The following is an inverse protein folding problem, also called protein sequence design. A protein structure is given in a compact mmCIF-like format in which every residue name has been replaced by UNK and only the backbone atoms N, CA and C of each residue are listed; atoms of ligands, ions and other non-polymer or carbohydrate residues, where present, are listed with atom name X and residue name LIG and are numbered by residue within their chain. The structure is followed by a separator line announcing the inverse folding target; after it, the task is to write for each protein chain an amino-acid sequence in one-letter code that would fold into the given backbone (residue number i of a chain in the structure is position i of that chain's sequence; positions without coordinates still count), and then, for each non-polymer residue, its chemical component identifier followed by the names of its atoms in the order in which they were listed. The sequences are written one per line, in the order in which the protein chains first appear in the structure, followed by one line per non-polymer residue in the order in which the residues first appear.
data_IF_083740269283
#
_entry.id   IF_083740269283
#
_cell.length_a   1.000
_cell.length_b   1.000
_cell.length_c   1.000
_cell.angle_alpha   90.00
_cell.angle_beta   90.00
_cell.angle_gamma   90.00
#
_symmetry.space_group_name_H-M   'P 1'
#
loop_
_entity.id
_entity.type
_entity.pdbx_description
1 polymer ?
#
# COMPACT_ATOMS: atom_id res chain seq x y z
N UNK A 1 -8.11 -10.31 23.41
CA UNK A 1 -8.83 -11.53 22.26
C UNK A 1 -7.20 -12.35 22.71
N UNK A 2 -7.19 -12.99 21.00
CA UNK A 2 -6.20 -13.84 20.91
C UNK A 2 -5.71 -12.88 20.00
N UNK A 3 -4.42 -12.84 20.09
CA UNK A 3 -3.59 -11.66 19.23
C UNK A 3 -2.82 -12.90 18.65
N UNK A 4 -2.49 -13.44 17.42
CA UNK A 4 -2.20 -13.76 16.30
C UNK A 4 -0.56 -12.69 16.48
N UNK A 5 0.32 -13.73 16.40
CA UNK A 5 1.55 -13.09 15.48
C UNK A 5 2.11 -13.04 13.92
N UNK A 6 1.36 -12.47 13.37
CA UNK A 6 1.70 -12.35 12.21
C UNK A 6 -0.23 -11.94 11.75
N UNK A 7 -0.31 -12.06 10.45
CA UNK A 7 -2.15 -11.52 10.17
C UNK A 7 -2.32 -13.50 9.86
N UNK A 8 -2.69 -14.11 10.88
CA UNK A 8 -3.22 -15.22 10.22
C UNK A 8 -5.50 -15.30 10.07
N UNK A 9 -5.34 -14.93 9.17
CA UNK A 9 -6.92 -14.53 9.07
C UNK A 9 -8.17 -16.13 8.87
N UNK A 10 -6.97 -17.31 8.64
CA UNK A 10 -8.04 -18.28 8.58
C UNK A 10 -7.69 -19.18 9.83
N UNK A 11 -6.40 -18.87 10.79
CA UNK A 11 -6.80 -19.07 12.24
C UNK A 11 -7.89 -18.61 12.85
N UNK A 12 -7.64 -17.16 12.90
CA UNK A 12 -8.84 -16.36 13.42
C UNK A 12 -10.35 -16.81 13.17
N UNK A 13 -10.56 -17.14 11.73
CA UNK A 13 -12.46 -17.11 11.09
C UNK A 13 -12.23 -18.38 11.88
N UNK A 14 -11.25 -19.40 12.38
CA UNK A 14 -11.68 -20.91 12.82
C UNK A 14 -12.22 -20.89 14.36
N UNK A 15 -11.77 -19.49 14.94
CA UNK A 15 -11.97 -19.32 16.50
C UNK A 15 -12.99 -18.83 16.76
N UNK A 16 -13.54 -17.68 15.84
CA UNK A 16 -14.68 -16.99 15.62
C UNK A 16 -15.69 -18.12 15.55
N UNK A 17 -15.97 -19.05 14.11
CA UNK A 17 -16.49 -20.35 13.62
C UNK A 17 -17.18 -20.95 14.63
N UNK A 18 -15.81 -21.42 15.60
CA UNK A 18 -16.52 -22.32 16.94
C UNK A 18 -16.89 -21.47 18.37
N UNK A 19 -17.76 -20.35 17.93
CA UNK A 19 -18.33 -19.47 18.72
C UNK A 19 -17.30 -18.82 19.77
N UNK A 20 -16.05 -18.58 19.29
CA UNK A 20 -15.39 -17.68 19.94
C UNK A 20 -15.62 -16.50 20.09
N UNK A 21 -16.28 -15.53 19.22
CA UNK A 21 -16.54 -14.28 18.82
C UNK A 21 -17.50 -14.01 20.00
N UNK A 22 -18.56 -14.91 20.76
CA UNK A 22 -19.02 -14.68 22.11
C UNK A 22 -18.14 -14.30 23.42
N UNK A 23 -17.23 -14.31 23.18
CA UNK A 23 -16.48 -14.36 24.36
C UNK A 23 -15.37 -12.89 24.18
N UNK A 24 -15.10 -12.30 23.13
CA UNK A 24 -14.29 -11.50 22.98
C UNK A 24 -15.26 -10.29 22.77
N UNK A 25 -14.21 -8.98 22.77
CA UNK A 25 -14.70 -7.69 22.93
C UNK A 25 -13.62 -7.13 22.15
N UNK A 26 -12.97 -7.66 21.68
CA UNK A 26 -11.85 -6.88 21.06
C UNK A 26 -11.18 -8.43 20.24
N UNK A 27 -10.87 -8.25 18.80
CA UNK A 27 -9.66 -8.81 18.27
C UNK A 27 -8.65 -8.36 18.11
N UNK A 28 -7.75 -8.58 17.73
CA UNK A 28 -6.14 -8.06 17.94
C UNK A 28 -5.57 -9.15 16.91
N UNK A 29 -4.20 -8.15 16.43
CA UNK A 29 -3.10 -9.33 15.52
C UNK A 29 -2.35 -8.51 15.27
N UNK A 30 -0.99 -8.50 14.58
CA UNK A 30 0.48 -8.23 14.65
C UNK A 30 0.83 -7.89 13.21
N UNK A 31 0.65 -7.20 12.30
CA UNK A 31 0.60 -7.15 11.24
C UNK A 31 2.24 -6.68 10.92
N UNK A 32 2.80 -7.20 11.45
CA UNK A 32 4.61 -7.00 10.90
C UNK A 32 5.10 -6.86 9.20
N UNK A 33 5.36 -6.40 8.56
CA UNK A 33 5.32 -6.06 7.36
C UNK A 33 7.00 -5.50 7.10
N UNK A 34 7.80 -6.20 5.92
CA UNK A 34 8.50 -5.41 5.37
C UNK A 34 8.56 -4.09 4.67
N UNK A 35 7.21 -4.44 3.87
CA UNK A 35 6.39 -3.51 2.65
C UNK A 35 4.99 -3.67 3.05
N UNK A 36 4.67 -2.49 3.31
CA UNK A 36 3.20 -2.41 3.86
C UNK A 36 1.98 -2.57 2.20
N UNK A 37 3.07 -2.31 1.25
CA UNK A 37 2.12 -2.53 -0.44
C UNK A 37 2.13 -3.57 -1.08
N UNK A 38 2.91 -4.88 -0.32
CA UNK A 38 2.93 -5.87 -1.20
C UNK A 38 3.26 -7.37 -0.16
N UNK A 39 2.20 -8.07 0.54
CA UNK A 39 0.84 -7.68 -0.20
C UNK A 39 0.35 -6.42 0.61
N UNK A 40 -0.77 -6.19 -0.20
CA UNK A 40 -1.21 -4.45 -0.43
C UNK A 40 -2.16 -4.87 1.76
N UNK A 41 -1.52 -4.34 2.94
CA UNK A 41 -2.63 -4.09 4.09
C UNK A 41 -3.49 -4.05 4.42
N UNK A 42 -4.31 -3.06 3.62
CA UNK A 42 -5.41 -1.86 3.65
C UNK A 42 -6.51 -2.83 3.64
N UNK A 43 -6.00 -3.48 1.89
CA UNK A 43 -7.06 -4.69 1.41
C UNK A 43 -7.37 -6.33 2.32
N UNK A 44 -5.43 -6.58 3.31
CA UNK A 44 -6.17 -7.78 4.27
C UNK A 44 -6.90 -7.35 5.34
N UNK A 45 -6.45 -6.23 5.91
CA UNK A 45 -7.31 -5.35 7.01
C UNK A 45 -8.82 -5.17 6.43
N UNK A 46 -9.10 -5.17 5.38
CA UNK A 46 -10.24 -5.42 5.01
C UNK A 46 -11.21 -6.40 5.23
N UNK A 47 -10.37 -7.58 4.46
CA UNK A 47 -11.02 -8.76 4.38
C UNK A 47 -10.98 -9.56 5.93
N UNK A 48 -9.90 -8.60 6.53
CA UNK A 48 -10.18 -9.40 8.31
C UNK A 48 -11.07 -8.50 9.09
N UNK A 49 -11.84 -7.30 8.61
CA UNK A 49 -13.08 -6.69 9.15
C UNK A 49 -14.28 -7.66 8.23
N UNK A 50 -14.25 -7.77 7.41
CA UNK A 50 -15.38 -8.38 6.59
C UNK A 50 -15.96 -10.30 7.10
N UNK A 51 -14.48 -10.41 7.57
CA UNK A 51 -14.60 -11.51 8.46
C UNK A 51 -15.35 -11.19 9.98
N UNK A 52 -14.94 -10.27 10.35
CA UNK A 52 -14.85 -10.24 11.92
C UNK A 52 -16.45 -9.84 11.97
N UNK A 53 -16.95 -9.03 10.76
CA UNK A 53 -18.22 -8.53 10.88
C UNK A 53 -19.47 -9.79 10.41
N UNK A 54 -19.01 -10.95 9.81
CA UNK A 54 -20.21 -12.09 9.61
C UNK A 54 -20.33 -12.60 11.29
N UNK A 55 -19.13 -12.50 11.95
CA UNK A 55 -19.15 -13.36 13.15
C UNK A 55 -19.69 -12.28 14.51
N UNK A 56 -19.33 -11.16 14.51
CA UNK A 56 -19.56 -9.85 15.25
C UNK A 56 -19.67 -8.68 14.86
N UNK A 57 -20.69 -8.33 14.13
CA UNK A 57 -20.66 -6.98 13.65
C UNK A 57 -20.44 -6.24 14.63
N UNK A 58 -19.85 -5.30 13.98
CA UNK A 58 -19.03 -3.98 15.51
C UNK A 58 -17.63 -4.27 16.07
N UNK A 59 -17.39 -5.62 16.26
CA UNK A 59 -16.63 -6.19 17.06
C UNK A 59 -15.02 -5.10 16.97
N UNK A 60 -14.67 -3.96 17.98
CA UNK A 60 -13.25 -3.56 17.45
C UNK A 60 -12.26 -4.35 16.86
N UNK A 61 -11.22 -3.82 16.12
CA UNK A 61 -10.28 -4.35 15.71
C UNK A 61 -8.89 -3.63 15.28
N UNK A 62 -8.12 -4.05 16.21
CA UNK A 62 -6.78 -3.50 17.32
C UNK A 62 -6.05 -4.29 16.43
N UNK A 63 -4.58 -3.41 16.13
CA UNK A 63 -3.24 -3.47 15.93
C UNK A 63 -2.37 -3.86 17.35
N UNK A 64 -2.80 -4.56 17.90
CA UNK A 64 -2.05 -4.80 19.57
C UNK A 64 -0.15 -4.56 19.70
N UNK A 65 0.59 -5.11 18.21
CA UNK A 65 1.76 -4.96 18.07
C UNK A 65 2.69 -4.98 16.61
N UNK A 66 2.68 -3.94 16.41
CA UNK A 66 3.51 -3.92 15.37
C UNK A 66 4.59 -2.76 15.10
N UNK A 67 5.52 -3.35 14.40
CA UNK A 67 6.95 -2.23 14.13
C UNK A 67 8.02 -2.55 13.29
N UNK A 68 8.77 -2.48 13.02
CA UNK A 68 10.05 -2.85 12.61
C UNK A 68 11.01 -2.96 13.52
N UNK A 69 11.64 -4.09 13.69
CA UNK A 69 13.51 -4.47 13.89
C UNK A 69 13.98 -4.95 13.04
N UNK A 70 15.05 -3.92 13.06
CA UNK A 70 16.57 -4.06 12.36
C UNK A 70 17.55 -4.78 13.16
N UNK A 71 18.28 -6.29 13.20
CA UNK A 71 19.34 -6.26 14.27
C UNK A 71 20.72 -6.07 13.69
N UNK A 72 20.66 -5.30 12.60
CA UNK A 72 21.87 -5.18 12.34
C UNK A 72 22.85 -3.66 12.42
N UNK A 73 24.07 -3.71 13.16
CA UNK A 73 24.97 -2.28 12.96
C UNK A 73 24.76 -1.77 11.45
N UNK A 74 24.26 -0.42 11.27
CA UNK A 74 24.53 -0.01 10.40
C UNK A 74 25.94 1.25 10.37
N UNK A 75 26.80 1.43 9.33
CA UNK A 75 27.69 2.17 9.20
C UNK A 75 27.37 3.62 9.68
N UNK A 76 27.76 4.74 10.55
CA UNK A 76 27.43 5.12 10.92
C UNK A 76 26.73 6.80 10.16
N UNK A 77 27.18 6.57 8.76
CA UNK A 77 27.00 7.72 7.85
C UNK A 77 25.65 6.92 7.16
N UNK A 78 25.57 5.81 7.29
CA UNK A 78 23.88 5.77 6.54
C UNK A 78 22.77 5.37 7.82
N UNK A 79 22.53 6.03 8.84
CA UNK A 79 22.35 5.84 10.20
C UNK A 79 20.64 7.05 9.60
N UNK A 80 21.21 8.14 8.44
CA UNK A 80 19.99 9.12 8.81
C UNK A 80 19.09 8.42 8.07
N UNK A 81 20.01 8.18 6.42
CA UNK A 81 18.38 7.07 5.32
C UNK A 81 17.91 6.07 6.19
N UNK A 82 18.56 5.47 6.30
CA UNK A 82 18.14 3.98 7.01
C UNK A 82 16.83 4.43 7.79
N UNK A 83 17.00 5.54 9.20
CA UNK A 83 16.01 6.08 10.30
C UNK A 83 15.14 6.76 9.17
N UNK A 84 15.19 7.65 8.30
CA UNK A 84 14.15 8.19 7.66
C UNK A 84 13.53 6.89 6.99
N UNK A 85 13.78 5.78 6.04
CA UNK A 85 13.21 4.63 5.80
C UNK A 85 12.52 4.00 6.47
N UNK A 86 12.85 3.69 7.18
CA UNK A 86 12.48 2.60 8.69
C UNK A 86 11.12 3.52 9.23
N UNK A 87 11.33 5.19 9.37
CA UNK A 87 10.13 5.80 9.80
C UNK A 87 8.74 6.18 8.85
N UNK A 88 9.54 6.16 7.60
CA UNK A 88 8.58 6.03 6.68
C UNK A 88 7.59 4.63 6.24
N UNK A 89 8.30 3.65 6.44
CA UNK A 89 7.93 2.26 6.12
C UNK A 89 6.52 2.14 7.70
N UNK A 90 7.07 2.71 8.72
CA UNK A 90 6.39 2.31 10.12
C UNK A 90 4.86 3.48 9.66
N UNK A 91 4.91 4.45 9.57
CA UNK A 91 3.97 5.46 9.10
C UNK A 91 3.13 5.12 8.18
N UNK A 92 3.80 4.09 6.89
CA UNK A 92 2.85 3.55 5.80
C UNK A 92 1.99 2.49 6.29
N UNK A 93 2.58 1.49 7.41
CA UNK A 93 2.44 0.64 7.80
C UNK A 93 0.79 0.60 8.48
N UNK A 94 1.08 2.01 9.57
CA UNK A 94 -0.13 2.37 10.03
C UNK A 94 -1.31 3.19 9.16
N UNK A 95 -1.06 4.01 8.40
CA UNK A 95 -2.18 4.66 7.64
C UNK A 95 -2.67 3.31 6.85
N UNK A 96 -2.36 2.46 6.36
CA UNK A 96 -2.81 1.23 5.84
C UNK A 96 -3.65 0.58 6.43
N UNK A 97 -2.94 0.10 7.28
CA UNK A 97 -3.83 -0.61 8.63
C UNK A 97 -5.14 0.61 8.82
N UNK A 98 -5.22 1.95 9.15
CA UNK A 98 -6.39 2.58 8.87
C UNK A 98 -7.58 2.64 8.23
N UNK A 99 -6.63 2.69 6.83
CA UNK A 99 -7.63 1.97 5.44
C UNK A 99 -8.24 1.21 5.08
N UNK A 100 -7.75 0.56 6.15
CA UNK A 100 -8.28 -1.24 5.90
C UNK A 100 -9.43 -1.55 7.30
N UNK A 101 -9.64 -0.40 7.98
CA UNK A 101 -10.70 -0.37 9.16
C UNK A 101 -10.18 -0.83 10.45
N UNK A 102 -9.03 -0.82 11.30
CA UNK A 102 -7.94 -1.10 12.01
C UNK A 102 -8.19 0.01 13.08
N UNK A 103 -8.84 0.00 14.03
CA UNK A 103 -9.31 1.21 15.15
C UNK A 103 -8.53 2.04 15.72
N UNK A 104 -7.18 0.85 16.12
CA UNK A 104 -6.46 1.37 17.25
C UNK A 104 -5.27 0.28 16.34
N UNK A 105 -3.93 1.32 16.60
CA UNK A 105 -2.88 0.45 16.33
C UNK A 105 -1.50 1.17 17.42
N UNK A 106 -0.89 -0.13 17.56
CA UNK A 106 0.27 -0.05 19.14
C UNK A 106 1.28 -0.10 17.96
N UNK A 107 2.11 1.05 18.40
CA UNK A 107 3.68 0.88 17.64
C UNK A 107 4.63 -0.02 18.80
N UNK A 108 4.80 -0.70 18.15
CA UNK A 108 6.18 -1.81 18.83
C UNK A 108 7.77 -0.76 18.24
N UNK A 109 8.59 -0.56 18.95
CA UNK A 109 8.34 -0.05 20.15
C UNK A 109 8.58 1.22 20.83
N UNK A 110 8.48 1.73 22.04
CA UNK A 110 8.54 2.94 22.24
C UNK A 110 10.21 3.62 22.63
N UNK A 111 11.13 2.26 23.23
CA UNK A 111 12.31 3.06 23.15
C UNK A 111 13.65 1.44 23.36
N UNK A 112 14.14 1.33 22.49
CA UNK A 112 15.12 0.26 22.49
C UNK A 112 15.23 -0.43 24.33
N UNK A 113 15.51 -1.81 23.99
CA UNK A 113 15.98 -2.09 25.53
C UNK A 113 17.32 -2.79 25.45
N UNK A 114 17.73 -3.28 24.17
CA UNK A 114 19.30 -4.13 23.91
C UNK A 114 19.87 -2.97 23.02
N UNK A 115 21.03 -2.86 23.87
CA UNK A 115 22.32 -2.32 22.74
C UNK A 115 22.24 -3.04 21.56
N UNK A 116 22.50 -2.22 20.12
CA UNK A 116 22.50 -2.78 18.65
C UNK A 116 21.60 -3.68 18.53
N UNK A 117 20.03 -3.35 19.18
CA UNK A 117 18.84 -3.34 18.23
C UNK A 117 18.10 -2.34 18.09
N UNK A 118 18.38 -1.74 16.46
CA UNK A 118 17.62 -0.43 16.13
C UNK A 118 16.49 -1.22 15.92
N UNK A 119 15.37 -1.18 16.64
CA UNK A 119 14.31 -0.90 16.08
C UNK A 119 13.85 0.60 15.95
N UNK A 120 12.73 0.79 14.83
CA UNK A 120 12.32 2.57 14.31
C UNK A 120 11.80 2.71 15.83
N UNK A 121 12.61 3.28 16.98
CA UNK A 121 12.22 4.07 18.19
C UNK A 121 11.43 5.09 18.14
N UNK A 122 10.54 5.60 18.91
CA UNK A 122 10.29 6.74 19.36
C UNK A 122 11.42 7.38 20.07
N UNK A 123 11.98 7.04 20.85
CA UNK A 123 13.02 7.91 21.63
C UNK A 123 14.64 6.97 21.55
N UNK A 124 15.54 7.26 21.09
CA UNK A 124 17.09 7.13 21.45
C UNK A 124 17.73 7.25 22.43
N UNK A 125 18.52 6.41 22.99
CA UNK A 125 19.16 6.81 24.36
C UNK A 125 19.52 5.68 25.35
N UNK A 126 19.73 4.21 24.56
CA UNK A 126 19.85 3.45 25.56
C UNK A 126 21.38 3.20 25.57
N UNK A 127 22.25 3.90 26.73
CA UNK A 127 23.38 3.60 27.56
C UNK A 127 24.71 4.16 26.46
N UNK A 128 24.25 5.20 25.44
CA UNK A 128 25.42 5.80 24.55
C UNK A 128 25.63 7.21 25.11
N UNK A 129 24.61 7.36 25.72
CA UNK A 129 24.49 8.92 25.95
C UNK A 129 24.07 9.53 27.01
N UNK A 130 24.47 8.66 28.43
CA UNK A 130 24.24 8.68 29.96
C UNK A 130 22.61 8.61 30.51
N UNK A 131 22.28 7.93 29.28
CA UNK A 131 20.56 7.26 29.75
C UNK A 131 19.81 8.24 29.42
N UNK A 132 20.00 9.80 28.79
CA UNK A 132 18.69 10.42 28.75
C UNK A 132 18.32 10.37 27.10
N UNK A 133 16.83 10.13 26.79
CA UNK A 133 16.46 9.68 25.77
C UNK A 133 16.33 11.16 24.77
N UNK A 134 16.38 11.04 23.33
CA UNK A 134 16.36 12.25 22.89
C UNK A 134 15.11 11.41 21.74
N UNK A 135 14.33 12.07 21.71
CA UNK A 135 12.97 12.23 20.37
C UNK A 135 13.78 11.79 19.23
N UNK A 136 13.66 10.51 18.45
CA UNK A 136 13.62 10.20 17.04
C UNK A 136 12.97 11.15 15.82
N UNK A 137 12.92 10.27 14.60
CA UNK A 137 12.74 11.30 13.85
C UNK A 137 11.15 10.20 13.67
N UNK A 138 10.99 9.01 14.19
CA UNK A 138 9.69 8.49 14.37
C UNK A 138 9.14 9.03 15.22
N UNK A 139 9.34 9.82 16.06
CA UNK A 139 8.18 10.36 17.33
C UNK A 139 7.72 11.72 16.72
N UNK A 140 8.39 12.35 16.05
CA UNK A 140 7.96 13.96 15.08
C UNK A 140 7.20 13.49 13.98
N UNK A 141 7.28 12.42 12.93
CA UNK A 141 6.69 11.38 12.23
C UNK A 141 5.09 11.25 12.71
N UNK A 142 4.78 10.64 13.73
CA UNK A 142 3.96 9.64 14.66
C UNK A 142 3.27 11.09 15.17
N UNK A 143 3.88 11.87 15.70
CA UNK A 143 2.93 13.43 15.84
C UNK A 143 2.06 13.74 14.93
N UNK A 144 2.98 14.32 13.33
CA UNK A 144 2.10 14.64 12.41
C UNK A 144 1.13 13.77 11.87
N UNK A 145 1.25 12.29 12.63
CA UNK A 145 0.53 11.53 11.84
C UNK A 145 -1.12 11.70 12.44
N UNK A 146 -0.65 11.65 13.96
CA UNK A 146 -1.80 11.83 14.99
C UNK A 146 -2.22 13.28 15.44
N UNK A 147 -2.14 14.03 14.76
CA UNK A 147 -2.47 15.88 14.46
C UNK A 147 -3.48 15.25 13.20
N UNK A 148 -3.13 14.76 12.58
CA UNK A 148 -4.23 14.58 11.26
C UNK A 148 -5.06 14.08 10.92
N UNK A 149 -5.01 11.99 12.18
CA UNK A 149 -5.66 10.96 11.40
C UNK A 149 -5.91 10.26 12.80
N UNK A 150 -5.60 11.07 14.14
CA UNK A 150 -6.61 10.74 14.95
C UNK A 150 -8.06 10.54 15.19
N UNK A 151 -8.76 9.93 15.47
CA UNK A 151 -9.93 9.73 15.19
C UNK A 151 -11.11 9.93 13.83
N UNK A 152 -9.85 9.56 12.83
CA UNK A 152 -10.57 10.07 11.60
C UNK A 152 -10.85 8.66 10.95
N UNK A 153 -11.54 8.69 10.48
CA UNK A 153 -12.48 7.48 9.46
C UNK A 153 -11.63 7.41 7.88
N UNK A 154 -11.42 6.47 7.45
CA UNK A 154 -11.66 6.09 6.04
C UNK A 154 -12.69 6.27 5.47
N UNK A 155 -12.70 7.32 4.41
CA UNK A 155 -13.77 7.49 3.67
C UNK A 155 -13.73 6.75 1.74
N UNK A 156 -12.52 7.00 1.63
CA UNK A 156 -12.14 6.45 0.36
C UNK A 156 -10.60 5.90 -0.21
N UNK A 157 -10.01 5.16 -1.11
CA UNK A 157 -9.20 4.76 -1.77
C UNK A 157 -9.12 5.96 -3.47
N UNK A 158 -8.19 6.55 -3.19
CA UNK A 158 -7.78 7.36 -4.60
C UNK A 158 -7.27 6.69 -5.46
N UNK A 159 -7.66 5.91 -6.54
CA UNK A 159 -6.39 5.49 -7.62
C UNK A 159 -5.49 6.49 -8.72
N UNK A 160 -4.62 5.86 -8.24
CA UNK A 160 -3.35 6.75 -9.56
C UNK A 160 -2.55 5.48 -10.10
N UNK A 161 -2.56 4.56 -9.75
CA UNK A 161 -1.79 3.51 -10.15
C UNK A 161 -1.08 2.59 -9.33
N UNK A 162 -0.66 1.70 -9.45
CA UNK A 162 -0.32 0.22 -8.69
C UNK A 162 0.50 0.97 -7.55
N UNK A 163 1.46 1.69 -8.21
CA UNK A 163 3.07 1.96 -7.53
C UNK A 163 2.29 3.22 -6.44
N UNK A 164 1.06 4.16 -6.44
CA UNK A 164 0.56 4.68 -5.54
C UNK A 164 0.04 4.47 -4.53
N UNK A 165 -0.64 5.04 -3.58
CA UNK A 165 -1.35 5.01 -2.58
C UNK A 165 -1.70 5.93 -1.81
N UNK A 166 -2.90 6.36 -1.94
CA UNK A 166 -3.98 7.77 -1.39
C UNK A 166 -5.05 7.51 -1.10
N UNK A 167 -5.42 7.70 0.08
CA UNK A 167 -6.60 7.47 1.03
C UNK A 167 -7.32 8.95 1.97
N UNK A 168 -8.82 9.19 1.48
CA UNK A 168 -8.86 10.41 2.37
C UNK A 168 -9.58 10.24 3.51
N UNK A 169 -9.29 10.66 4.25
CA UNK A 169 -9.88 10.93 5.77
C UNK A 169 -10.72 11.31 6.21
N UNK A 170 -11.72 11.35 6.65
CA UNK A 170 -12.50 12.19 7.83
C UNK A 170 -12.40 12.81 8.84
N UNK A 171 -12.26 13.93 9.07
CA UNK A 171 -12.21 14.64 10.38
C UNK A 171 -13.58 15.34 11.12
N UNK A 172 -14.74 15.17 10.09
CA UNK A 172 -15.85 15.99 10.01
C UNK A 172 -16.20 17.22 9.18
N UNK A 173 -15.20 18.60 10.22
CA UNK A 173 -14.80 19.61 9.33
C UNK A 173 -13.56 19.69 8.03
N UNK A 174 -12.79 18.65 8.28
CA UNK A 174 -11.60 19.10 7.37
C UNK A 174 -11.42 17.12 6.65
N UNK A 175 -11.03 17.09 5.78
CA UNK A 175 -10.11 15.61 5.08
C UNK A 175 -8.74 15.96 5.05
N UNK A 176 -8.30 14.71 4.99
CA UNK A 176 -7.00 14.66 5.05
C UNK A 176 -6.60 13.33 4.00
N UNK A 177 -6.10 13.79 2.72
CA UNK A 177 -5.23 12.44 2.08
C UNK A 177 -4.09 12.41 2.46
N UNK A 178 -3.94 11.16 2.76
CA UNK A 178 -2.26 10.87 2.67
C UNK A 178 -2.22 10.01 1.35
N UNK A 179 -0.94 10.44 1.04
CA UNK A 179 -0.18 10.27 -0.70
C UNK A 179 1.39 9.92 -0.51
N UNK A 180 1.60 8.83 -1.75
CA UNK A 180 3.04 8.42 -1.25
C UNK A 180 3.25 7.46 -2.76
N UNK A 181 4.30 7.02 -3.14
CA UNK A 181 4.97 6.20 -4.43
C UNK A 181 5.35 5.32 -3.33
N UNK A 182 4.99 3.86 -3.30
CA UNK A 182 5.26 2.54 -2.85
C UNK A 182 6.65 2.39 -2.94
N UNK A 183 7.39 2.80 -4.33
CA UNK A 183 8.52 2.15 -5.17
C UNK A 183 8.86 2.91 -6.41
N UNK A 184 10.31 2.94 -7.13
CA UNK A 184 10.85 3.23 -7.76
C UNK A 184 11.14 4.66 -7.83
N UNK A 185 11.67 5.63 -8.77
CA UNK A 185 11.98 6.82 -8.39
C UNK A 185 11.20 7.66 -8.14
N UNK A 186 11.29 8.71 -7.79
CA UNK A 186 10.61 9.64 -6.94
C UNK A 186 9.59 10.53 -8.12
N UNK A 187 8.51 10.36 -8.10
CA UNK A 187 7.46 10.97 -9.25
C UNK A 187 7.58 12.77 -8.63
N UNK A 188 6.80 13.78 -9.77
CA UNK A 188 6.67 15.22 -9.34
C UNK A 188 5.02 15.00 -9.65
N UNK A 189 4.71 15.35 -8.57
CA UNK A 189 3.32 16.35 -8.30
C UNK A 189 2.92 17.34 -8.62
N UNK A 190 1.89 17.90 -9.74
CA UNK A 190 1.66 19.43 -10.14
C UNK A 190 -0.01 19.89 -9.62
N UNK A 191 -0.49 20.86 -9.09
CA UNK A 191 -1.67 21.07 -9.12
C UNK A 191 -1.88 22.27 -9.86
N UNK A 192 -2.87 22.89 -10.20
CA UNK A 192 -3.30 24.19 -10.81
C UNK A 192 -3.27 25.07 -9.08
N UNK A 193 -2.86 26.52 -10.13
CA UNK A 193 -2.93 27.63 -8.49
C UNK A 193 -3.70 27.71 -8.19
N UNK A 194 -5.22 27.28 -8.83
CA UNK A 194 -6.21 27.54 -8.63
C UNK A 194 -7.21 26.48 -7.27
N UNK A 195 -6.45 24.81 -7.83
CA UNK A 195 -6.71 23.96 -7.35
C UNK A 195 -5.82 23.98 -5.78
N UNK A 196 -4.29 24.84 -5.77
CA UNK A 196 -3.91 24.35 -4.90
C UNK A 196 -4.08 25.11 -3.91
N UNK A 197 -4.82 26.48 -3.62
CA UNK A 197 -5.59 27.37 -2.81
C UNK A 197 -6.46 26.81 -1.58
N UNK A 198 -6.85 25.40 -2.86
CA UNK A 198 -7.81 24.76 -1.86
C UNK A 198 -6.97 23.57 -0.78
N UNK A 199 -5.85 23.58 -1.08
CA UNK A 199 -4.81 22.81 -0.19
C UNK A 199 -4.28 22.93 0.60
N UNK A 200 -3.85 22.51 1.71
CA UNK A 200 -2.58 22.49 2.96
C UNK A 200 -1.81 21.17 2.37
N UNK A 201 -0.42 21.63 1.63
CA UNK A 201 0.77 20.27 1.76
C UNK A 201 1.27 20.22 3.08
N UNK A 202 1.72 18.83 2.99
CA UNK A 202 3.04 18.67 4.59
C UNK A 202 3.77 17.46 4.18
N UNK A 203 4.71 17.60 4.39
CA UNK A 203 5.36 16.56 4.54
C UNK A 203 4.94 15.67 5.71
N UNK A 204 5.68 14.14 5.99
CA UNK A 204 5.43 13.07 6.79
C UNK A 204 5.85 13.58 7.88
N UNK A 205 6.65 14.37 8.23
CA UNK A 205 7.07 15.11 9.66
C UNK A 205 6.32 16.14 9.87
N UNK A 206 5.36 16.81 9.05
CA UNK A 206 4.22 17.49 9.41
C UNK A 206 4.47 18.82 9.39
N UNK A 207 5.99 19.48 7.73
CA UNK A 207 6.55 20.14 7.85
C UNK A 207 5.40 20.67 6.35
N UNK A 208 4.82 22.08 6.53
CA UNK A 208 4.14 22.69 5.54
C UNK A 208 4.81 22.71 4.05
N UNK A 209 4.45 22.67 3.49
CA UNK A 209 4.94 22.49 2.05
C UNK A 209 4.24 23.66 1.49
N UNK A 210 4.96 24.52 0.56
CA UNK A 210 4.53 26.20 0.49
C UNK A 210 4.24 25.82 -1.18
N UNK A 211 4.14 24.69 -1.75
CA UNK A 211 4.19 25.19 -2.96
C UNK A 211 2.79 24.08 -3.76
N UNK A 212 2.51 24.33 -5.06
CA UNK A 212 1.71 23.86 -5.80
C UNK A 212 2.60 22.41 -6.24
N UNK A 213 3.99 22.31 -6.35
CA UNK A 213 4.09 21.29 -6.60
C UNK A 213 5.27 20.90 -5.54
N UNK A 214 5.42 19.20 -5.79
CA UNK A 214 6.12 18.65 -4.36
C UNK A 214 6.42 17.40 -5.14
N UNK A 215 7.74 16.63 -4.78
CA UNK A 215 7.85 15.60 -5.25
C UNK A 215 7.34 14.26 -3.76
N UNK A 216 6.57 13.10 -4.42
CA UNK A 216 6.07 11.61 -4.00
C UNK A 216 7.02 11.05 -4.53
N UNK A 217 7.61 10.24 -2.54
CA UNK A 217 8.48 8.96 -3.04
C UNK A 217 7.55 7.97 -1.90
N UNK A 218 8.66 7.25 -1.37
CA UNK A 218 8.19 6.91 -0.22
C UNK A 218 7.65 6.93 1.25
N UNK A 219 8.07 8.15 1.20
CA UNK A 219 7.39 9.28 2.55
C UNK A 219 6.31 10.09 2.27
N UNK A 220 5.42 9.30 2.97
CA UNK A 220 3.94 9.84 2.90
C UNK A 220 4.15 11.61 3.16
N UNK A 221 2.84 11.51 2.61
CA UNK A 221 2.37 13.26 1.93
C UNK A 221 1.57 13.45 2.93
N UNK A 222 1.07 14.48 3.06
CA UNK A 222 -0.72 14.93 3.81
C UNK A 222 -1.09 16.16 3.30
N UNK A 223 -2.04 16.30 2.91
CA UNK A 223 -2.89 17.10 2.14
C UNK A 223 -4.11 17.27 2.54
N UNK A 224 -4.61 18.01 3.42
CA UNK A 224 -5.74 18.66 3.84
C UNK A 224 -6.28 19.38 2.76
N UNK A 225 -7.57 19.69 2.93
CA UNK A 225 -8.34 19.98 2.28
C UNK A 225 -10.38 20.29 2.79
N UNK A 226 -10.64 21.19 2.86
CA UNK A 226 -12.14 21.20 3.23
C UNK A 226 -13.20 20.88 2.48
N UNK A 227 -13.27 20.77 1.36
CA UNK A 227 -13.68 20.13 0.14
C UNK A 227 -14.70 18.87 0.96
N UNK A 228 -15.95 18.48 -0.17
CA UNK A 228 -15.92 16.90 0.07
C UNK A 228 -15.35 15.90 -0.38
N UNK A 229 -15.60 14.61 -0.05
CA UNK A 229 -14.41 13.49 -0.16
C UNK A 229 -14.77 13.24 -1.68
N UNK A 230 -15.61 13.63 -2.55
CA UNK A 230 -16.02 13.45 -3.71
C UNK A 230 -14.93 14.53 -4.52
N UNK A 231 -15.35 15.72 -4.28
CA UNK A 231 -14.77 16.48 -4.91
C UNK A 231 -13.12 16.93 -4.41
N UNK A 232 -13.03 16.62 -3.50
CA UNK A 232 -11.60 16.58 -2.97
C UNK A 232 -11.01 15.05 -4.03
N UNK A 233 -11.20 13.85 -3.97
CA UNK A 233 -10.84 13.03 -4.98
C UNK A 233 -10.86 13.45 -5.93
N UNK A 234 -11.43 14.13 -6.62
CA UNK A 234 -11.57 14.98 -8.17
C UNK A 234 -10.88 15.82 -8.33
N UNK A 235 -10.58 16.62 -7.15
CA UNK A 235 -9.30 17.86 -7.27
C UNK A 235 -7.84 16.99 -7.31
N UNK A 236 -8.06 15.99 -6.55
CA UNK A 236 -6.10 14.83 -6.21
C UNK A 236 -6.65 14.59 -8.06
N UNK A 237 -7.13 13.35 -8.37
CA UNK A 237 -7.14 13.06 -9.98
C UNK A 237 -6.70 14.07 -11.03
N UNK A 238 -7.11 15.12 -10.77
CA UNK A 238 -6.86 16.45 -11.72
C UNK A 238 -5.32 16.81 -11.82
N UNK A 239 -4.23 16.48 -10.66
CA UNK A 239 -2.95 17.13 -10.72
C UNK A 239 -2.66 16.41 -11.86
N UNK A 240 -1.26 16.77 -12.11
CA UNK A 240 -0.22 16.38 -13.25
C UNK A 240 0.43 15.43 -12.30
N UNK A 241 0.57 14.34 -13.09
CA UNK A 241 1.80 13.88 -12.22
C UNK A 241 3.07 13.42 -13.39
N UNK A 242 4.06 13.75 -13.14
CA UNK A 242 5.34 13.65 -14.03
C UNK A 242 6.42 12.32 -13.14
N UNK A 243 5.85 11.24 -13.87
CA UNK A 243 6.58 9.74 -13.64
C UNK A 243 7.27 8.86 -14.62
N UNK A 244 8.80 9.19 -14.79
CA UNK A 244 9.50 8.55 -15.86
C UNK A 244 10.09 7.20 -15.24
N UNK A 245 9.57 6.74 -14.15
CA UNK A 245 9.66 5.24 -13.78
C UNK A 245 8.39 4.38 -14.10
N UNK A 246 7.32 5.04 -14.25
CA UNK A 246 5.97 3.89 -13.83
C UNK A 246 5.72 3.09 -14.84
N UNK A 247 5.46 1.67 -14.80
CA UNK A 247 5.05 0.98 -15.58
C UNK A 247 4.00 0.94 -16.08
N UNK A 248 3.36 0.73 -17.22
CA UNK A 248 1.89 1.38 -17.15
C UNK A 248 1.29 -0.25 -17.14
N UNK A 249 1.82 -1.18 -17.81
CA UNK A 249 1.38 -2.62 -17.86
C UNK A 249 2.19 -3.65 -17.73
N UNK A 250 1.78 -5.08 -16.84
CA UNK A 250 2.40 -6.02 -16.23
C UNK A 250 1.59 -6.97 -16.60
N UNK A 251 2.25 -8.37 -17.32
CA UNK A 251 2.12 -9.36 -18.11
C UNK A 251 2.43 -10.44 -17.47
N UNK A 252 1.96 -11.58 -17.64
CA UNK A 252 2.13 -12.48 -16.82
C UNK A 252 1.12 -13.77 -17.94
N UNK A 253 1.65 -14.90 -17.80
CA UNK A 253 1.30 -16.21 -18.59
C UNK A 253 1.23 -17.17 -17.30
N UNK A 254 -0.60 -17.62 -17.21
CA UNK A 254 -1.02 -18.87 -16.56
C UNK A 254 -1.44 -19.69 -17.21
N UNK A 255 -0.98 -21.03 -17.28
CA UNK A 255 -1.96 -21.93 -17.87
C UNK A 255 -3.60 -22.28 -17.37
N UNK A 256 -4.25 -22.57 -18.38
CA UNK A 256 -5.60 -22.81 -18.46
C UNK A 256 -6.15 -23.79 -18.65
N UNK A 257 -5.57 -24.89 -19.08
CA UNK A 257 -5.59 -26.03 -19.16
C UNK A 257 -4.49 -26.48 -20.28
N UNK A 258 -3.82 -27.92 -20.43
CA UNK A 258 -3.37 -28.93 -21.02
C UNK A 258 -3.07 -27.97 -22.54
N UNK A 259 -4.29 -27.75 -23.12
CA UNK A 259 -3.98 -27.18 -24.66
C UNK A 259 -4.94 -25.47 -24.97
N UNK A 260 -4.40 -24.88 -23.61
CA UNK A 260 -4.83 -23.24 -23.63
C UNK A 260 -3.92 -22.93 -22.50
N UNK A 261 -3.65 -21.42 -22.56
CA UNK A 261 -3.08 -20.72 -21.68
C UNK A 261 -3.63 -19.34 -21.44
N UNK A 262 -3.25 -18.74 -20.72
CA UNK A 262 -3.91 -16.91 -20.52
C UNK A 262 -2.82 -16.47 -20.62
N UNK A 263 -3.10 -14.88 -21.15
CA UNK A 263 -2.19 -13.94 -21.14
C UNK A 263 -2.89 -12.83 -20.22
N UNK A 264 -2.79 -12.85 -19.33
CA UNK A 264 -2.78 -12.03 -18.15
C UNK A 264 -2.27 -10.72 -18.09
N UNK A 265 -3.06 -9.30 -18.12
CA UNK A 265 -2.65 -8.54 -18.81
C UNK A 265 -3.23 -7.58 -17.46
N UNK A 266 -2.32 -6.83 -16.79
CA UNK A 266 -2.60 -5.97 -15.98
C UNK A 266 -2.54 -4.10 -16.29
N UNK A 267 -3.32 -3.75 -15.97
CA UNK A 267 -2.90 -2.16 -16.23
C UNK A 267 -2.35 -1.62 -14.92
N UNK A 268 -1.60 -1.04 -14.43
CA UNK A 268 -0.55 -0.43 -13.38
C UNK A 268 -1.09 0.58 -13.22
N UNK A 269 -1.88 1.58 -14.41
CA UNK A 269 -2.29 3.06 -14.00
C UNK A 269 -3.26 3.16 -13.40
N UNK A 270 -3.95 4.74 -12.92
CA UNK A 270 -5.13 4.81 -12.70
C UNK A 270 -6.53 4.85 -13.77
N UNK A 271 -6.00 4.95 -15.06
CA UNK A 271 -6.85 5.63 -15.76
C UNK A 271 -7.15 3.98 -16.65
N UNK A 272 -7.99 3.93 -17.28
CA UNK A 272 -8.06 3.07 -18.83
C UNK A 272 -7.44 3.02 -19.76
N UNK A 273 -7.02 1.57 -20.43
CA UNK A 273 -6.20 1.76 -20.70
C UNK A 273 -6.30 0.70 -22.09
N UNK A 274 -6.07 1.31 -23.55
CA UNK A 274 -6.32 0.12 -24.52
C UNK A 274 -4.63 -1.06 -24.88
N UNK A 275 -5.12 -2.16 -25.36
CA UNK A 275 -3.48 -2.86 -25.63
C UNK A 275 -3.81 -3.70 -26.86
N UNK A 276 -2.77 -3.74 -27.37
CA UNK A 276 -2.74 -5.10 -28.22
C UNK A 276 -1.53 -6.45 -27.78
N UNK A 277 -2.42 -7.69 -27.48
CA UNK A 277 -1.74 -8.61 -26.86
C UNK A 277 -1.53 -9.44 -28.19
N UNK A 278 0.06 -9.65 -29.11
CA UNK A 278 0.50 -10.54 -30.01
C UNK A 278 1.52 -11.92 -29.27
N UNK A 279 1.10 -12.47 -29.51
CA UNK A 279 1.62 -14.11 -29.37
C UNK A 279 2.82 -14.77 -30.19
N UNK A 280 3.71 -14.43 -30.48
CA UNK A 280 4.77 -14.69 -30.78
C UNK A 280 5.28 -16.25 -31.38
N UNK A 281 4.60 -17.33 -31.93
CA UNK A 281 5.08 -18.48 -31.96
C UNK A 281 4.88 -19.17 -33.57
N UNK A 282 5.56 -19.96 -33.51
CA UNK A 282 5.84 -20.83 -34.95
C UNK A 282 4.43 -21.77 -35.33
N UNK A 283 3.34 -21.38 -35.45
CA UNK A 283 1.99 -21.56 -35.55
C UNK A 283 1.37 -22.47 -34.27
N UNK A 284 1.97 -22.33 -32.96
CA UNK A 284 1.57 -23.11 -31.73
C UNK A 284 0.31 -22.65 -31.59
N UNK A 285 -0.11 -21.39 -32.42
CA UNK A 285 -1.61 -20.91 -31.65
C UNK A 285 -2.40 -21.00 -32.94
N UNK A 286 -3.55 -21.65 -31.90
CA UNK A 286 -4.92 -22.16 -33.08
C UNK A 286 -5.31 -20.81 -32.96
N UNK A 287 -5.99 -20.19 -34.69
CA UNK A 287 -6.53 -19.21 -34.72
C UNK A 287 -5.82 -18.01 -34.45
N UNK A 288 -6.20 -17.17 -34.27
CA UNK A 288 -5.47 -15.57 -34.56
C UNK A 288 -4.56 -15.74 -33.26
N UNK A 289 -3.20 -15.08 -33.95
CA UNK A 289 -2.22 -14.94 -32.82
C UNK A 289 -2.00 -13.65 -32.16
N UNK A 290 -2.93 -12.28 -32.08
CA UNK A 290 -3.09 -11.05 -32.01
C UNK A 290 -5.06 -10.70 -31.31
N UNK A 291 -4.48 -10.15 -29.90
CA UNK A 291 -6.03 -9.46 -29.54
C UNK A 291 -6.11 -8.60 -29.05
N UNK A 292 -6.46 -7.34 -29.72
CA UNK A 292 -6.80 -6.09 -29.17
C UNK A 292 -7.62 -6.10 -28.17
N UNK A 293 -7.13 -5.50 -27.22
CA UNK A 293 -8.08 -5.31 -25.50
C UNK A 293 -8.48 -3.65 -25.62
N UNK A 294 -9.95 -3.19 -25.40
CA UNK A 294 -9.95 -1.94 -25.51
C UNK A 294 -10.45 -1.57 -23.90
N UNK A 295 -10.18 -0.56 -23.48
CA UNK A 295 -10.71 0.05 -21.67
C UNK A 295 -10.62 -0.64 -20.76
N UNK A 296 -9.01 -1.16 -20.62
CA UNK A 296 -8.92 -2.08 -19.13
C UNK A 296 -8.87 -1.42 -18.40
N UNK A 297 -9.60 -1.03 -17.15
CA UNK A 297 -9.98 -0.25 -16.10
C UNK A 297 -8.83 -0.25 -15.76
N UNK A 298 -8.14 1.12 -14.79
CA UNK A 298 -6.87 1.19 -14.07
C UNK A 298 -7.34 0.43 -12.46
N UNK A 299 -5.76 -0.45 -12.39
CA UNK A 299 -5.61 -1.01 -11.36
C UNK A 299 -6.29 -2.53 -11.83
N UNK A 300 -6.78 -2.54 -12.82
CA UNK A 300 -7.82 -3.90 -12.80
C UNK A 300 -6.77 -4.96 -13.82
N UNK A 301 -6.81 -6.28 -13.84
CA UNK A 301 -6.08 -7.06 -14.78
C UNK A 301 -7.46 -7.94 -16.08
N UNK A 302 -6.94 -8.50 -17.15
CA UNK A 302 -8.00 -8.72 -18.07
C UNK A 302 -7.03 -10.05 -18.33
N UNK A 303 -7.47 -11.35 -18.59
CA UNK A 303 -6.86 -12.86 -19.38
C UNK A 303 -7.73 -13.17 -20.90
N UNK A 304 -6.12 -13.08 -21.18
CA UNK A 304 -6.83 -13.59 -22.61
C UNK A 304 -6.37 -14.72 -22.94
N UNK A 305 -8.10 -15.58 -23.22
CA UNK A 305 -7.09 -17.29 -23.23
C UNK A 305 -6.58 -17.70 -24.98
N UNK A 306 -5.74 -18.11 -24.96
CA UNK A 306 -5.56 -19.08 -26.40
C UNK A 306 -4.75 -20.17 -26.45
N UNK A 307 -5.76 -20.70 -27.39
CA UNK A 307 -5.41 -22.20 -27.41
C UNK A 307 -4.80 -22.89 -28.37
N UNK A 308 -3.91 -23.35 -28.00
CA UNK A 308 -2.48 -24.75 -28.17
C UNK A 308 -3.09 -25.02 -29.69
N UNK A 309 -2.32 -25.57 -30.84
CA UNK A 309 -2.28 -26.29 -31.67
C UNK A 309 -1.85 -27.39 -31.26
N UNK A 310 -2.66 -28.54 -30.27
CA UNK A 310 -2.21 -29.68 -30.46
C UNK A 310 -1.46 -30.69 -31.15
N UNK A 311 -1.49 -30.67 -32.39
CA UNK A 311 -0.83 -30.90 -33.62
C UNK A 311 0.74 -30.80 -33.60
N UNK A 312 1.05 -29.71 -32.84
CA UNK A 312 2.51 -29.37 -33.15
C UNK A 312 2.71 -28.91 -31.75
N UNK A 313 2.28 -29.48 -30.37
CA UNK A 313 2.82 -29.85 -29.12
C UNK A 313 3.56 -31.12 -29.65
N UNK A 314 5.00 -30.86 -29.41
CA UNK A 314 6.03 -32.00 -29.24
C UNK A 314 6.65 -31.66 -27.60
N UNK A 315 7.60 -32.69 -27.42
CA UNK A 315 8.30 -32.69 -26.22
C UNK A 315 9.38 -31.99 -26.13
N UNK A 316 9.33 -30.85 -27.18
CA UNK A 316 10.36 -29.92 -27.12
C UNK A 316 9.98 -28.40 -26.45
N UNK A 317 10.80 -27.94 -25.45
CA UNK A 317 10.69 -26.81 -24.85
C UNK A 317 10.62 -25.86 -26.42
N UNK A 318 9.32 -25.01 -26.43
CA UNK A 318 9.57 -23.83 -27.41
C UNK A 318 9.34 -22.85 -26.52
N UNK A 319 10.17 -21.73 -26.74
CA UNK A 319 10.04 -20.58 -26.41
C UNK A 319 8.92 -19.46 -27.31
N UNK A 320 8.54 -19.21 -26.29
CA UNK A 320 6.89 -18.18 -26.77
C UNK A 320 7.03 -17.23 -26.34
N UNK A 321 6.99 -15.92 -27.41
CA UNK A 321 7.47 -14.40 -27.00
C UNK A 321 5.90 -13.57 -27.00
N UNK A 322 5.81 -12.99 -26.32
CA UNK A 322 4.68 -12.02 -25.92
C UNK A 322 4.65 -10.79 -26.18
N UNK A 323 4.22 -10.03 -26.80
CA UNK A 323 4.82 -8.64 -27.13
C UNK A 323 3.53 -7.56 -26.30
N UNK A 324 3.26 -6.38 -25.93
CA UNK A 324 1.68 -5.77 -25.77
C UNK A 324 2.25 -4.88 -25.83
N UNK A 325 1.44 -3.88 -26.61
CA UNK A 325 1.84 -2.84 -27.19
C UNK A 325 0.77 -1.28 -27.24
#
# INVERSE_FOLDING_TARGET
GPASCHTDLPWTESVLAKGGAKYLDIITEHPYRNSPEYPDLALEMQNWRKVIDRYKPGMPHYSSEAGRCQESVLPENMIDDFTRQQTSLDIRNIIQAFAGGVERYVQFIFSAWQPGITYNVMFRGNGANNGTPVPGLTMYAMRALTDRLEDAKIERRVKFGSDYRCYIFDHGKKRTATFWKSEGAPAKITFSKDDAEKLALYDFMGTRIPSNEFSVNQSPKYIDSTLSAAEFEQLLLKANISDSSQKKLDVACDPVSETAFGVKVRNLTGKPIDCTVTIETAGLIKGKNSVRITGIPGETEKIIPFELNSAKIDNVEKNVRISVQ
#
